data_IF_542818760098
#
_entry.id   IF_542818760098
#
_cell.length_a   1.000
_cell.length_b   1.000
_cell.length_c   1.000
_cell.angle_alpha   90.00
_cell.angle_beta   90.00
_cell.angle_gamma   90.00
#
_symmetry.space_group_name_H-M   'P 1'
#
loop_
_entity.id
_entity.type
_entity.pdbx_description
1 polymer ?
#
# COMPACT_ATOMS: atom_id res chain seq x y z
N UNK A 1 8.14 -1.35 19.16
CA UNK A 1 9.40 -1.39 17.86
C UNK A 1 8.52 -0.86 16.42
N UNK A 2 8.20 0.40 16.56
CA UNK A 2 7.80 0.97 15.44
C UNK A 2 8.93 1.57 14.43
N UNK A 3 9.22 1.55 13.39
CA UNK A 3 10.27 1.68 12.61
C UNK A 3 10.39 3.12 11.80
N UNK A 4 10.18 4.33 12.79
CA UNK A 4 10.26 5.63 11.60
C UNK A 4 11.06 5.35 10.38
N UNK A 5 10.73 5.33 9.13
CA UNK A 5 11.73 5.45 7.82
C UNK A 5 10.36 6.17 7.08
N UNK A 6 10.80 8.19 7.07
CA UNK A 6 9.97 8.79 5.96
C UNK A 6 8.91 8.31 5.39
N UNK A 7 7.88 8.45 6.45
CA UNK A 7 6.78 9.15 5.79
C UNK A 7 5.43 8.53 4.52
N UNK A 8 6.08 7.23 4.55
CA UNK A 8 4.68 6.50 3.77
C UNK A 8 3.01 6.54 4.80
N UNK A 9 2.68 7.45 4.08
CA UNK A 9 1.49 7.48 5.29
C UNK A 9 0.65 6.57 4.69
N UNK A 10 0.00 5.84 4.77
CA UNK A 10 -0.74 4.14 4.42
C UNK A 10 -1.98 4.91 4.40
N UNK A 11 -3.11 5.17 3.13
CA UNK A 11 -4.19 5.83 3.17
C UNK A 11 -5.45 5.07 3.42
N UNK A 12 -5.30 3.64 2.72
CA UNK A 12 -6.27 2.97 2.51
C UNK A 12 -5.35 1.24 2.23
N UNK A 13 -6.11 0.40 2.96
CA UNK A 13 -5.84 -1.17 2.63
C UNK A 13 -6.91 -1.96 1.48
N UNK A 14 -6.71 -2.69 0.63
CA UNK A 14 -7.23 -3.03 0.10
C UNK A 14 -7.00 -4.17 -1.08
N UNK A 15 -8.54 -5.05 -1.25
CA UNK A 15 -8.09 -6.46 -2.21
C UNK A 15 -8.35 -6.16 -3.71
N UNK A 16 -7.41 -6.30 -4.70
CA UNK A 16 -8.26 -5.63 -6.45
C UNK A 16 -8.70 -7.19 -6.45
N UNK A 17 -10.21 -6.72 -7.13
CA UNK A 17 -10.78 -7.48 -7.56
C UNK A 17 -10.69 -7.87 -9.38
N UNK A 18 -10.24 -8.20 -10.16
CA UNK A 18 -10.55 -7.64 -11.56
C UNK A 18 -11.41 -9.01 -12.49
N UNK A 19 -12.05 -8.94 -13.45
CA UNK A 19 -13.33 -9.22 -13.84
C UNK A 19 -13.54 -11.07 -13.24
N UNK A 20 -13.66 -10.80 -11.63
CA UNK A 20 -14.09 -11.74 -10.75
C UNK A 20 -12.87 -12.75 -10.02
N UNK A 21 -11.68 -12.38 -10.75
CA UNK A 21 -10.42 -12.89 -9.77
C UNK A 21 -10.01 -11.92 -8.69
N UNK A 22 -9.57 -12.24 -7.88
CA UNK A 22 -8.60 -11.18 -7.08
C UNK A 22 -7.43 -11.75 -7.00
N UNK A 23 -6.65 -10.18 -7.32
CA UNK A 23 -5.18 -10.16 -7.37
C UNK A 23 -4.99 -10.33 -6.02
N UNK A 24 -3.70 -11.15 -5.84
CA UNK A 24 -3.36 -11.20 -4.36
C UNK A 24 -1.70 -11.24 -4.64
N UNK A 25 -0.88 -9.94 -3.05
CA UNK A 25 0.58 -10.13 -3.30
C UNK A 25 1.13 -11.42 -3.17
N UNK A 26 1.99 -11.80 -3.26
CA UNK A 26 3.05 -12.91 -3.20
C UNK A 26 2.93 -13.12 -1.43
N UNK A 27 3.14 -12.03 -0.89
CA UNK A 27 2.87 -12.01 0.92
C UNK A 27 1.83 -12.03 1.24
N UNK A 28 0.67 -12.34 0.92
CA UNK A 28 -0.82 -12.38 1.74
C UNK A 28 -1.39 -11.04 2.08
N UNK A 29 -0.59 -10.15 1.88
CA UNK A 29 -1.11 -9.20 2.29
C UNK A 29 -1.76 -7.91 1.67
N UNK A 30 -3.30 -7.65 1.78
CA UNK A 30 -3.98 -6.27 1.39
C UNK A 30 -2.82 -5.23 0.89
N UNK A 31 -3.18 -4.79 -1.00
CA UNK A 31 -2.43 -3.71 -1.32
C UNK A 31 -2.96 -2.14 -0.25
N UNK A 32 -1.94 -1.31 -0.44
CA UNK A 32 -1.95 0.24 0.28
C UNK A 32 -2.11 0.81 -0.49
N UNK A 33 -2.60 2.06 -0.65
CA UNK A 33 -2.30 3.08 -0.93
C UNK A 33 -1.43 4.10 -0.08
N UNK A 34 -0.84 4.59 -0.25
CA UNK A 34 0.25 5.53 0.37
C UNK A 34 0.24 6.71 0.17
N UNK A 35 0.29 8.04 0.99
CA UNK A 35 0.74 9.59 0.45
C UNK A 35 2.43 9.09 0.51
N UNK A 36 3.24 9.96 -0.43
CA UNK A 36 4.51 10.18 -0.53
C UNK A 36 4.52 11.10 -0.28
N UNK A 37 5.69 11.91 0.43
CA UNK A 37 5.94 13.36 0.13
C UNK A 37 6.17 13.60 -1.08
N UNK A 38 5.84 14.62 -1.83
CA UNK A 38 6.47 15.43 -3.10
C UNK A 38 8.18 15.47 -3.09
N UNK A 39 8.89 14.56 -3.75
CA UNK A 39 9.98 14.58 -3.93
C UNK A 39 10.67 15.88 -4.26
N UNK A 40 11.19 16.63 -3.54
CA UNK A 40 11.80 17.92 -3.30
C UNK A 40 13.12 17.92 -4.40
N UNK A 41 12.97 18.76 -5.37
CA UNK A 41 13.75 18.57 -6.60
C UNK A 41 14.77 19.35 -6.69
#
# INVERSE_FOLDING_TARGET
MATNNSEEQVIYRMTITVKGRVIRRPNGQPFRIVLRAPKAK
#
